data_IF_758129351146
#
_entry.id   IF_758129351146
#
_cell.length_a   1.000
_cell.length_b   1.000
_cell.length_c   1.000
_cell.angle_alpha   90.00
_cell.angle_beta   90.00
_cell.angle_gamma   90.00
#
_symmetry.space_group_name_H-M   'P 1'
#
loop_
_entity.id
_entity.type
_entity.pdbx_description
1 polymer ?
#
# COMPACT_ATOMS: atom_id res chain seq x y z
N UNK A 1 19.95 26.54 -34.32
CA UNK A 1 18.31 26.14 -34.55
C UNK A 1 18.18 26.41 -32.90
N UNK A 2 17.31 27.33 -33.41
CA UNK A 2 16.37 27.77 -31.80
C UNK A 2 15.80 26.76 -31.81
N UNK A 3 15.55 26.28 -30.17
CA UNK A 3 14.55 25.47 -29.39
C UNK A 3 13.34 26.00 -29.19
N UNK A 4 12.17 25.66 -29.51
CA UNK A 4 10.69 27.09 -29.12
C UNK A 4 10.22 25.49 -28.49
N UNK A 5 9.99 25.79 -27.07
CA UNK A 5 9.12 25.01 -26.00
C UNK A 5 7.45 25.28 -26.41
N UNK A 6 7.02 23.75 -26.50
CA UNK A 6 5.44 23.81 -27.31
C UNK A 6 4.89 24.37 -26.35
N UNK A 7 3.96 25.39 -27.00
CA UNK A 7 3.13 26.26 -26.70
C UNK A 7 1.89 25.33 -25.82
N UNK A 8 1.32 25.42 -24.28
CA UNK A 8 0.13 25.34 -23.57
C UNK A 8 -0.79 25.06 -24.49
N UNK A 9 -1.38 23.52 -23.98
CA UNK A 9 -2.66 22.76 -23.97
C UNK A 9 -3.58 23.20 -23.16
N UNK A 10 -4.21 23.73 -23.55
CA UNK A 10 -5.43 23.90 -22.57
C UNK A 10 -6.21 23.41 -21.31
N UNK A 11 -6.14 24.35 -20.57
CA UNK A 11 -7.22 24.48 -18.94
C UNK A 11 -8.61 23.61 -18.96
N UNK A 12 -8.81 22.30 -18.91
CA UNK A 12 -10.12 21.74 -19.03
C UNK A 12 -10.62 22.15 -17.98
N UNK A 13 -11.64 23.20 -18.36
CA UNK A 13 -12.83 23.35 -17.12
C UNK A 13 -13.73 22.84 -17.38
N UNK A 14 -13.72 21.96 -16.19
CA UNK A 14 -14.88 21.01 -15.98
C UNK A 14 -15.94 21.84 -15.21
N UNK A 15 -17.06 21.97 -15.82
CA UNK A 15 -17.74 22.95 -15.13
C UNK A 15 -19.05 21.92 -14.36
N UNK A 16 -18.97 21.99 -13.01
CA UNK A 16 -19.61 21.36 -11.90
C UNK A 16 -20.94 21.90 -11.97
N UNK A 17 -21.87 21.25 -12.91
CA UNK A 17 -23.08 21.64 -12.60
C UNK A 17 -23.92 20.09 -12.23
N UNK A 18 -24.56 19.25 -11.39
CA UNK A 18 -26.01 18.99 -10.99
C UNK A 18 -25.32 17.02 -11.28
N UNK A 19 -25.47 16.56 -10.56
CA UNK A 19 -26.44 14.80 -10.51
C UNK A 19 -25.15 14.11 -9.43
N UNK A 20 -25.97 13.48 -8.56
CA UNK A 20 -26.15 12.64 -7.60
C UNK A 20 -25.05 11.13 -7.79
N UNK A 21 -23.66 10.90 -7.54
CA UNK A 21 -23.28 9.77 -8.42
C UNK A 21 -22.02 10.12 -8.00
N UNK A 22 -21.29 8.76 -7.40
CA UNK A 22 -20.00 8.44 -6.60
C UNK A 22 -19.04 9.23 -7.71
N UNK A 23 -18.29 10.56 -6.80
CA UNK A 23 -17.26 10.96 -7.40
C UNK A 23 -15.56 9.77 -7.91
N UNK A 24 -15.63 9.07 -9.10
CA UNK A 24 -14.86 8.10 -9.26
C UNK A 24 -14.14 9.70 -10.53
N UNK A 25 -12.90 9.53 -9.98
CA UNK A 25 -12.11 10.61 -10.63
C UNK A 25 -10.83 9.95 -9.76
N UNK A 26 -9.76 10.92 -10.87
CA UNK A 26 -8.20 11.20 -10.51
C UNK A 26 -8.27 12.26 -9.52
N UNK A 27 -6.98 11.79 -8.59
CA UNK A 27 -6.82 12.55 -7.87
C UNK A 27 -5.54 14.19 -8.28
N UNK A 28 -4.88 14.98 -7.48
CA UNK A 28 -3.77 15.83 -7.99
C UNK A 28 -2.59 14.95 -8.21
N UNK A 29 -2.14 14.17 -8.31
CA UNK A 29 -1.24 13.24 -7.94
C UNK A 29 -1.49 12.31 -9.05
N UNK A 30 -2.36 12.06 -9.70
CA UNK A 30 -2.75 11.07 -11.14
C UNK A 30 -3.43 9.54 -10.30
N UNK A 31 -3.42 9.60 -9.07
CA UNK A 31 -4.09 8.23 -8.75
C UNK A 31 -5.35 8.42 -8.41
N UNK A 32 -6.40 7.14 -9.15
CA UNK A 32 -7.36 7.02 -8.93
C UNK A 32 -8.12 7.04 -7.80
N UNK A 33 -9.52 8.00 -7.33
CA UNK A 33 -10.20 7.65 -6.55
C UNK A 33 -11.50 6.94 -7.03
N UNK A 34 -12.60 6.95 -5.85
CA UNK A 34 -13.60 5.95 -5.64
C UNK A 34 -13.44 4.67 -6.23
N UNK A 35 -12.48 3.87 -6.59
CA UNK A 35 -12.03 2.29 -6.77
C UNK A 35 -10.92 1.95 -6.76
N UNK A 36 -10.53 0.60 -6.21
CA UNK A 36 -8.94 -0.11 -6.41
C UNK A 36 -8.83 0.70 -8.21
N UNK A 37 -7.29 0.39 -7.81
CA UNK A 37 -6.99 0.43 -9.10
C UNK A 37 -7.08 -0.70 -10.28
N UNK A 38 -6.22 -1.95 -9.28
CA UNK A 38 -6.39 -3.06 -9.81
C UNK A 38 -7.29 -4.17 -8.64
N UNK A 39 -7.67 -5.18 -9.40
CA UNK A 39 -8.59 -6.06 -8.53
C UNK A 39 -7.87 -6.89 -7.62
N UNK A 40 -8.37 -7.49 -6.52
CA UNK A 40 -7.58 -8.47 -5.78
C UNK A 40 -6.33 -9.25 -5.81
N UNK A 41 -6.63 -9.90 -7.12
CA UNK A 41 -6.04 -10.84 -7.76
C UNK A 41 -5.22 -9.95 -8.92
N UNK A 42 -5.35 -8.64 -9.12
CA UNK A 42 -4.74 -8.39 -10.06
C UNK A 42 -3.21 -7.99 -10.28
N UNK A 43 -2.48 -8.62 -9.42
CA UNK A 43 -1.49 -8.61 -9.08
C UNK A 43 0.18 -9.42 -10.51
N UNK A 44 -0.89 -10.25 -10.55
CA UNK A 44 -0.33 -11.43 -11.93
C UNK A 44 0.16 -10.28 -13.50
N UNK A 45 -0.41 -8.74 -13.37
CA UNK A 45 -0.13 -8.33 -14.36
C UNK A 45 1.01 -7.21 -14.21
N UNK A 46 1.58 -7.62 -12.75
CA UNK A 46 2.98 -6.88 -12.39
C UNK A 46 3.90 -7.42 -11.62
N UNK A 47 4.21 -8.77 -12.25
CA UNK A 47 4.61 -9.94 -11.51
C UNK A 47 6.20 -9.57 -10.70
N UNK A 48 6.50 -8.66 -11.94
CA UNK A 48 7.88 -7.86 -11.47
C UNK A 48 7.80 -6.95 -11.35
N UNK A 49 7.35 -5.96 -9.91
CA UNK A 49 8.72 -6.48 -8.78
C UNK A 49 7.39 -6.82 -7.65
N UNK A 50 5.92 -6.61 -8.14
CA UNK A 50 4.67 -6.55 -7.43
C UNK A 50 4.84 -7.63 -6.60
N UNK A 51 4.27 -8.02 -8.01
CA UNK A 51 3.78 -10.22 -6.77
C UNK A 51 4.82 -10.49 -6.09
N UNK A 52 5.81 -10.49 -6.48
CA UNK A 52 7.10 -11.30 -5.91
C UNK A 52 8.03 -10.50 -4.77
N UNK A 53 7.58 -9.16 -4.39
CA UNK A 53 7.64 -7.99 -3.63
C UNK A 53 6.48 -8.47 -2.62
N UNK A 54 6.01 -8.27 -2.96
CA UNK A 54 4.30 -8.81 -1.87
C UNK A 54 4.54 -9.69 -1.33
N UNK A 55 4.89 -11.33 -1.85
CA UNK A 55 5.21 -12.66 -1.62
C UNK A 55 6.15 -12.71 -0.98
N UNK A 56 7.32 -12.43 -1.49
CA UNK A 56 8.16 -13.02 -0.54
C UNK A 56 9.41 -12.05 0.56
N UNK A 57 8.79 -10.87 0.63
CA UNK A 57 9.34 -9.37 1.27
C UNK A 57 7.81 -8.64 1.78
N UNK A 58 6.79 -9.50 2.03
CA UNK A 58 5.44 -8.48 2.31
C UNK A 58 6.20 -6.93 3.33
N UNK A 59 7.43 -7.38 3.99
CA UNK A 59 8.06 -6.27 4.84
C UNK A 59 8.17 -4.94 4.35
N UNK A 60 8.43 -5.07 3.15
CA UNK A 60 9.16 -4.07 2.05
C UNK A 60 8.42 -3.69 1.33
N UNK A 61 7.55 -4.21 0.86
CA UNK A 61 6.21 -3.62 -0.01
C UNK A 61 5.39 -3.12 1.21
N UNK A 62 5.21 -3.31 2.18
CA UNK A 62 4.50 -2.57 3.94
C UNK A 62 4.99 -1.51 3.71
N UNK A 63 6.40 -1.23 3.80
CA UNK A 63 7.31 -0.10 4.32
C UNK A 63 7.27 0.97 2.77
N UNK A 64 7.02 0.24 1.74
CA UNK A 64 6.85 1.47 0.79
C UNK A 64 5.29 2.22 0.54
N UNK A 65 4.18 0.95 1.02
CA UNK A 65 3.13 1.89 0.86
C UNK A 65 3.19 3.10 2.09
N UNK A 66 3.87 2.56 3.23
CA UNK A 66 3.39 3.36 4.46
C UNK A 66 4.30 4.78 4.33
N UNK A 67 5.46 4.65 3.60
CA UNK A 67 6.38 5.48 3.50
C UNK A 67 5.51 6.76 2.61
N UNK A 68 5.19 5.91 1.21
CA UNK A 68 4.58 6.29 -0.03
C UNK A 68 3.25 7.37 0.17
N UNK A 69 2.47 6.61 1.23
CA UNK A 69 1.09 7.39 1.66
C UNK A 69 1.69 8.41 3.02
N UNK A 70 2.01 8.54 3.52
CA UNK A 70 3.01 9.20 4.68
C UNK A 70 2.09 8.90 5.84
N UNK A 71 2.42 7.80 5.71
CA UNK A 71 2.02 7.37 7.23
C UNK A 71 2.91 6.69 8.54
N UNK A 72 3.87 6.15 7.85
CA UNK A 72 5.13 5.77 8.60
C UNK A 72 6.39 5.75 7.86
N UNK A 73 7.02 6.20 8.65
CA UNK A 73 8.57 5.95 7.56
C UNK A 73 8.90 4.84 7.42
N UNK A 74 9.67 4.43 6.17
CA UNK A 74 9.81 3.38 5.73
C UNK A 74 11.05 2.40 7.25
N UNK A 75 11.96 3.42 7.49
CA UNK A 75 12.27 2.46 8.18
C UNK A 75 12.25 2.34 9.60
N UNK A 76 11.54 2.68 9.97
CA UNK A 76 10.28 2.21 11.14
C UNK A 76 9.35 1.10 10.93
N UNK A 77 8.70 0.95 9.92
CA UNK A 77 8.05 -0.22 9.32
C UNK A 77 9.08 -1.69 9.38
N UNK A 78 9.58 -1.17 8.57
CA UNK A 78 10.87 -2.36 8.53
C UNK A 78 11.48 -2.71 9.44
N UNK A 79 12.13 -2.05 10.29
CA UNK A 79 12.17 -2.39 12.15
C UNK A 79 11.40 -2.73 12.83
N UNK A 80 9.97 -2.45 12.94
CA UNK A 80 9.30 -3.22 13.63
C UNK A 80 9.14 -4.70 13.33
N UNK A 81 9.16 -5.10 11.54
CA UNK A 81 8.73 -6.24 10.78
C UNK A 81 10.16 -7.59 11.23
N UNK A 82 11.07 -6.11 11.07
CA UNK A 82 12.56 -6.93 11.11
C UNK A 82 12.90 -7.20 12.67
N UNK A 83 12.03 -7.07 13.67
CA UNK A 83 12.03 -7.29 15.00
C UNK A 83 11.09 -8.43 15.16
N UNK A 84 9.92 -8.38 14.29
CA UNK A 84 9.29 -9.82 14.66
C UNK A 84 9.73 -10.92 13.81
N UNK A 85 11.09 -11.01 12.73
CA UNK A 85 11.10 -11.80 12.08
C UNK A 85 12.44 -12.31 12.95
N UNK A 86 12.89 -11.47 13.96
CA UNK A 86 14.08 -11.95 15.13
C UNK A 86 13.63 -12.69 15.84
N UNK A 87 12.41 -12.41 16.38
CA UNK A 87 11.86 -12.80 17.54
C UNK A 87 11.05 -14.36 16.99
N UNK A 88 10.62 -14.06 15.97
CA UNK A 88 10.24 -15.55 15.47
C UNK A 88 11.29 -16.62 15.63
N UNK A 89 12.26 -15.92 14.93
CA UNK A 89 13.72 -17.04 14.38
C UNK A 89 14.09 -17.64 15.68
N UNK A 90 13.97 -16.61 17.29
CA UNK A 90 14.37 -17.35 18.37
C UNK A 90 13.57 -17.75 19.19
N UNK A 91 12.14 -17.58 18.47
CA UNK A 91 11.17 -18.96 19.08
C UNK A 91 11.59 -19.61 18.70
N UNK A 92 11.91 -20.25 17.04
CA UNK A 92 12.01 -21.57 16.72
C UNK A 92 12.97 -22.06 17.21
N UNK A 93 14.28 -21.32 17.38
CA UNK A 93 15.69 -22.00 17.28
C UNK A 93 15.69 -22.05 19.14
N UNK A 94 14.88 -21.89 20.37
CA UNK A 94 14.51 -21.82 21.45
C UNK A 94 13.56 -22.99 21.97
N UNK A 95 13.03 -23.34 20.97
CA UNK A 95 11.76 -23.92 21.59
C UNK A 95 10.71 -23.27 22.85
N UNK A 96 10.97 -22.05 23.24
CA UNK A 96 10.58 -20.87 24.24
C UNK A 96 9.31 -20.66 24.11
N UNK A 97 8.28 -21.32 24.90
CA UNK A 97 6.63 -20.96 25.03
C UNK A 97 6.61 -19.44 25.16
N UNK A 98 7.21 -18.99 25.97
CA UNK A 98 7.07 -17.35 25.91
C UNK A 98 7.73 -16.16 25.08
N UNK A 99 8.57 -17.07 23.79
CA UNK A 99 9.09 -16.62 23.09
C UNK A 99 7.75 -16.83 21.43
N UNK A 100 7.06 -17.87 21.73
CA UNK A 100 5.90 -18.10 20.67
C UNK A 100 4.78 -16.98 21.00
N UNK A 101 4.72 -17.38 21.95
CA UNK A 101 3.31 -16.40 22.37
C UNK A 101 3.82 -14.87 22.02
N UNK A 102 4.77 -14.75 22.45
CA UNK A 102 5.14 -13.03 21.90
C UNK A 102 4.88 -12.81 20.44
N UNK A 103 5.65 -14.16 19.55
CA UNK A 103 5.74 -13.76 18.51
C UNK A 103 4.52 -14.20 17.48
N UNK A 104 3.17 -14.70 17.78
CA UNK A 104 1.91 -14.64 17.42
C UNK A 104 1.17 -13.53 17.97
N UNK A 105 1.35 -13.11 19.41
CA UNK A 105 1.05 -11.44 19.75
C UNK A 105 1.62 -10.41 18.60
N UNK A 106 2.22 -10.15 18.48
CA UNK A 106 3.35 -9.25 17.51
C UNK A 106 2.40 -9.56 16.16
N UNK A 107 2.77 -10.90 15.40
CA UNK A 107 2.28 -11.36 14.27
C UNK A 107 0.45 -10.80 14.02
N UNK A 108 -0.62 -11.05 14.88
CA UNK A 108 -1.57 -10.50 14.91
C UNK A 108 -1.53 -9.08 14.78
N UNK A 109 -0.87 -8.26 15.81
CA UNK A 109 -1.01 -6.99 15.70
C UNK A 109 -0.46 -6.29 14.26
N UNK A 110 0.25 -7.31 13.69
CA UNK A 110 1.21 -6.61 12.53
C UNK A 110 -0.48 -7.01 11.11
N UNK A 111 -0.75 -8.02 11.43
CA UNK A 111 -2.09 -8.32 11.02
C UNK A 111 -3.40 -7.14 10.75
N UNK A 112 -3.68 -6.66 11.95
CA UNK A 112 -4.39 -5.57 12.73
C UNK A 112 -4.03 -4.34 11.80
N UNK A 113 -2.45 -4.36 11.86
CA UNK A 113 -1.96 -2.99 11.07
C UNK A 113 -2.21 -2.97 9.66
N UNK A 114 -1.80 -3.92 9.20
CA UNK A 114 -2.29 -4.27 7.57
C UNK A 114 -3.43 -3.74 7.14
N UNK A 115 -4.51 -4.66 8.34
CA UNK A 115 -5.53 -4.43 7.77
C UNK A 115 -6.01 -2.89 7.95
N UNK A 116 -5.17 -2.23 8.95
CA UNK A 116 -6.12 -0.97 9.30
C UNK A 116 -5.29 0.07 8.21
N UNK A 117 -4.32 -0.40 7.58
CA UNK A 117 -3.59 0.57 6.59
C UNK A 117 -4.26 0.21 5.07
N UNK A 118 -4.77 -0.71 4.92
CA UNK A 118 -6.12 -1.04 3.95
C UNK A 118 -7.14 -0.51 4.10
N UNK A 119 -7.82 -0.55 5.34
CA UNK A 119 -9.00 0.95 5.75
C UNK A 119 -8.83 2.37 5.60
N UNK A 120 -7.32 2.70 6.14
CA UNK A 120 -7.04 3.63 6.01
C UNK A 120 -6.91 4.13 4.47
N UNK A 121 -6.14 3.71 3.39
CA UNK A 121 -6.25 4.05 1.83
C UNK A 121 -7.49 3.82 1.52
N UNK A 122 -8.43 3.15 1.80
CA UNK A 122 -9.85 3.05 1.27
C UNK A 122 -10.58 4.26 1.70
N UNK A 123 -10.65 4.78 2.80
CA UNK A 123 -10.84 5.86 3.51
C UNK A 123 -10.66 7.15 2.59
N UNK A 124 -9.17 7.14 2.51
CA UNK A 124 -8.74 8.45 2.19
C UNK A 124 -8.69 8.84 0.62
N UNK A 125 -8.60 7.10 -0.56
CA UNK A 125 -9.13 7.54 -1.82
C UNK A 125 -10.73 7.33 -1.74
N UNK A 126 -11.30 7.17 -0.97
CA UNK A 126 -13.11 7.50 -1.24
C UNK A 126 -13.46 5.73 -1.93
N UNK A 127 -12.77 5.28 -1.52
CA UNK A 127 -13.01 3.62 -2.18
C UNK A 127 -14.05 2.71 -1.16
N UNK A 128 -15.54 2.47 -2.11
CA UNK A 128 -16.27 1.98 -1.01
C UNK A 128 -16.23 0.81 -0.76
N UNK A 129 -16.81 0.50 0.33
CA UNK A 129 -16.61 -1.02 1.13
C UNK A 129 -16.74 -0.94 2.75
N UNK A 130 -16.33 -2.42 3.14
CA UNK A 130 -16.32 -2.35 5.06
C UNK A 130 -14.73 -3.12 5.33
N UNK A 131 -14.57 -3.01 7.08
CA UNK A 131 -13.72 -3.36 7.99
C UNK A 131 -13.56 -4.21 7.83
N UNK A 132 -14.91 -5.23 7.89
CA UNK A 132 -14.72 -6.58 7.65
C UNK A 132 -14.51 -7.46 6.56
N UNK A 133 -14.88 -7.03 5.48
CA UNK A 133 -14.40 -6.95 4.22
C UNK A 133 -12.35 -6.72 3.87
N UNK A 134 -12.04 -5.78 4.70
CA UNK A 134 -10.47 -5.50 4.88
C UNK A 134 -10.07 -6.20 5.66
N UNK A 135 -10.46 -6.55 7.14
CA UNK A 135 -10.12 -7.75 7.90
C UNK A 135 -10.31 -9.10 7.15
N UNK A 136 -10.95 -9.65 6.17
CA UNK A 136 -10.83 -10.97 5.49
C UNK A 136 -10.02 -11.02 4.30
N UNK A 137 -9.90 -10.07 3.63
CA UNK A 137 -9.42 -10.02 2.08
C UNK A 137 -7.43 -10.01 3.10
N UNK A 138 -7.39 -9.14 4.52
CA UNK A 138 -5.83 -9.57 4.94
C UNK A 138 -5.48 -10.31 5.61
N UNK A 139 -6.50 -10.86 6.07
CA UNK A 139 -6.45 -12.35 6.40
C UNK A 139 -6.09 -13.86 5.60
N UNK A 140 -7.36 -13.63 4.52
CA UNK A 140 -7.44 -14.82 3.19
C UNK A 140 -6.28 -14.52 2.21
N UNK A 141 -5.85 -13.95 1.99
CA UNK A 141 -4.72 -13.15 0.93
C UNK A 141 -4.06 -12.03 1.30
N UNK A 142 -3.42 -11.97 2.44
CA UNK A 142 -2.09 -10.89 2.72
C UNK A 142 -1.74 -9.91 1.25
N UNK A 143 -0.89 -11.50 0.91
CA UNK A 143 0.06 -11.08 -0.15
C UNK A 143 -0.86 -9.99 -1.47
N UNK A 144 -1.79 -10.72 -1.48
CA UNK A 144 -2.74 -10.11 -2.65
C UNK A 144 -3.46 -8.84 -2.25
N UNK A 145 -3.71 -8.71 -0.98
CA UNK A 145 -3.93 -7.31 -0.01
C UNK A 145 -2.76 -6.69 -0.48
N UNK A 146 -1.61 -6.45 -0.22
CA UNK A 146 -0.93 -5.55 -0.21
C UNK A 146 -0.48 -5.28 -1.32
N UNK A 147 -0.02 -6.37 -2.29
CA UNK A 147 0.13 -5.85 -4.12
C UNK A 147 -1.25 -5.17 -4.38
N UNK A 148 -2.07 -5.26 -4.41
CA UNK A 148 -3.37 -4.30 -5.01
C UNK A 148 -3.18 -2.77 -3.81
N UNK A 149 -2.78 -2.91 -2.70
CA UNK A 149 -2.30 -1.66 -1.86
C UNK A 149 -0.96 -0.94 -3.26
N UNK A 150 -0.51 -1.74 -3.00
CA UNK A 150 1.03 -1.37 -3.73
C UNK A 150 0.51 -1.00 -4.77
N UNK A 151 -0.28 -1.44 -5.71
CA UNK A 151 -0.13 -1.04 -6.90
C UNK A 151 -1.22 0.35 -7.18
N UNK A 152 -2.18 0.44 -5.98
CA UNK A 152 -2.83 1.66 -6.16
C UNK A 152 -2.11 2.96 -5.92
N UNK A 153 -1.35 2.97 -4.97
CA UNK A 153 -0.53 3.89 -4.93
C UNK A 153 0.78 4.23 -5.33
N UNK A 154 0.84 3.36 -6.64
CA UNK A 154 2.10 3.18 -6.92
C UNK A 154 3.09 3.36 -6.21
N UNK A 155 3.63 2.18 -5.17
CA UNK A 155 4.81 2.60 -4.09
C UNK A 155 6.04 1.80 -4.83
N UNK A 156 6.14 0.93 -6.02
CA UNK A 156 6.67 0.74 -6.86
C UNK A 156 6.78 1.27 -8.23
N UNK A 157 7.84 0.69 -9.36
CA UNK A 157 8.29 0.91 -10.50
C UNK A 157 8.28 -0.05 -11.29
N UNK A 158 7.28 -0.47 -11.92
CA UNK A 158 7.22 -1.66 -12.72
C UNK A 158 8.23 -2.30 -13.56
N UNK A 159 8.69 -3.38 -13.57
CA UNK A 159 9.93 -3.44 -14.16
C UNK A 159 11.15 -3.13 -13.66
N UNK A 160 11.83 -2.57 -12.67
CA UNK A 160 12.61 -2.28 -11.71
C UNK A 160 12.12 -2.96 -10.13
N UNK A 161 13.31 -3.45 -9.84
CA UNK A 161 13.21 -4.13 -8.20
C UNK A 161 13.89 -3.08 -7.88
N UNK A 162 13.89 -2.75 -6.86
CA UNK A 162 14.16 -1.59 -6.33
C UNK A 162 13.51 -1.62 -4.24
N UNK A 163 13.93 -1.42 -3.48
CA UNK A 163 14.17 -1.85 -1.82
C UNK A 163 13.54 -0.60 -1.68
N UNK A 164 14.36 0.67 -1.70
CA UNK A 164 13.88 1.95 -1.59
C UNK A 164 12.46 2.36 -1.79
N UNK A 165 11.82 3.55 -0.74
CA UNK A 165 10.79 3.88 -0.72
C UNK A 165 10.58 4.95 -1.80
N UNK A 166 9.49 5.15 -2.68
CA UNK A 166 9.33 6.59 -3.46
C UNK A 166 9.22 7.51 -2.74
N UNK A 167 9.21 8.85 -3.00
CA UNK A 167 8.72 9.95 -2.82
C UNK A 167 7.18 10.05 -1.77
N UNK A 168 6.76 10.81 -0.85
CA UNK A 168 5.47 10.61 -0.42
C UNK A 168 4.73 11.16 -1.35
N UNK A 169 3.11 10.36 -1.79
CA UNK A 169 2.28 11.10 -2.27
C UNK A 169 2.08 12.81 -1.52
N UNK A 170 2.09 14.52 -2.08
CA UNK A 170 1.77 15.08 -2.01
C UNK A 170 0.08 15.15 -1.54
N UNK A 171 -0.13 16.33 -0.69
CA UNK A 171 -1.27 16.33 0.12
C UNK A 171 -1.58 14.87 0.73
N UNK A 172 -0.74 14.20 0.84
CA UNK A 172 -1.12 12.97 1.84
C UNK A 172 -0.10 13.11 3.15
N UNK A 173 -0.83 12.86 4.16
CA UNK A 173 -0.18 12.79 4.86
C UNK A 173 -0.79 11.94 6.53
N UNK A 174 -0.94 10.82 7.29
CA UNK A 174 -1.89 10.83 8.17
C UNK A 174 -1.16 11.22 9.56
N UNK A 175 -1.58 11.80 9.73
CA UNK A 175 -1.41 12.76 11.35
C UNK A 175 -1.95 12.13 12.13
#
# INVERSE_FOLDING_TARGET
>A
MQFQPPTKSDEVKVDVNGGEGSSQGTDHNGIITGRWKTGIFGFTDTIVPNAVMSCCCPAVSVAQIAARVGMMPFYHVLGAFGGLYFFAFLAAVTHSKFLDVIFWLAAIIAALCCTRMRWRLRTVFMIPGSPLEDLGLSLCCGCCSIAQMASHVESYEPGTFAFAPRETLQGYSFS
#
